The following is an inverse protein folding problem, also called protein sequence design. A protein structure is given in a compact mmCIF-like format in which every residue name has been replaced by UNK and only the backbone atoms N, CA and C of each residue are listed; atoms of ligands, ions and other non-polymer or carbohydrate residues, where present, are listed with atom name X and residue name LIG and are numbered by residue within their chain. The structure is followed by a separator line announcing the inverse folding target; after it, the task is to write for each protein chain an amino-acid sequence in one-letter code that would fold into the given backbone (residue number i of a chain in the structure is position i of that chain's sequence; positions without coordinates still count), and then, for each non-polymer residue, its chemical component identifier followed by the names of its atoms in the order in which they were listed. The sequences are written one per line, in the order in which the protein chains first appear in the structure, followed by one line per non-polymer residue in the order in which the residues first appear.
data_IF_184123531736
#
_entry.id   IF_184123531736
#
_cell.length_a   1.000
_cell.length_b   1.000
_cell.length_c   1.000
_cell.angle_alpha   90.00
_cell.angle_beta   90.00
_cell.angle_gamma   90.00
#
_symmetry.space_group_name_H-M   'P 1'
#
loop_
_entity.id
_entity.type
_entity.pdbx_description
1 polymer ?
#
# COMPACT_ATOMS: atom_id res chain seq x y z
N UNK A 1 11.60 17.71 29.19
CA UNK A 1 11.78 17.30 27.22
C UNK A 1 10.48 16.78 27.27
N UNK A 2 9.66 17.99 25.83
CA UNK A 2 8.59 17.64 25.72
C UNK A 2 8.68 16.80 24.57
N UNK A 3 7.82 15.86 24.30
CA UNK A 3 7.84 14.94 23.18
C UNK A 3 7.31 15.84 21.95
N UNK A 4 7.46 15.78 21.01
CA UNK A 4 6.45 16.37 19.99
C UNK A 4 5.38 15.59 19.97
N UNK A 5 4.42 15.61 19.96
CA UNK A 5 3.13 14.89 19.88
C UNK A 5 3.21 14.67 18.53
N UNK A 6 3.21 13.36 17.87
CA UNK A 6 3.20 13.05 16.72
C UNK A 6 1.42 13.10 16.37
N UNK A 7 1.53 14.35 15.80
CA UNK A 7 0.07 14.80 15.10
C UNK A 7 -0.25 13.50 14.18
N UNK A 8 -1.25 12.86 14.54
CA UNK A 8 -1.69 11.57 13.44
C UNK A 8 -2.49 12.70 12.72
N UNK A 9 -1.88 12.97 11.51
CA UNK A 9 -2.91 14.00 10.58
C UNK A 9 -3.39 12.83 9.84
N UNK A 10 -4.27 12.39 9.96
CA UNK A 10 -5.05 11.63 9.38
C UNK A 10 -4.90 11.42 7.56
N UNK A 11 -4.91 10.15 7.26
CA UNK A 11 -4.31 9.44 5.37
C UNK A 11 -4.75 10.73 4.47
N UNK A 12 -5.44 11.26 4.71
CA UNK A 12 -6.01 12.21 3.55
C UNK A 12 -4.61 13.50 3.61
N UNK A 13 -4.57 13.58 5.04
CA UNK A 13 -3.65 15.29 4.92
C UNK A 13 -1.97 14.33 4.44
N UNK A 14 -1.74 13.51 5.29
CA UNK A 14 -0.09 12.95 4.41
C UNK A 14 -0.14 12.77 3.12
N UNK A 15 -1.12 12.60 2.37
CA UNK A 15 -1.16 12.47 0.81
C UNK A 15 -1.14 13.78 0.57
N UNK A 16 -1.48 14.90 0.58
CA UNK A 16 -1.65 16.26 -0.04
C UNK A 16 -0.47 17.17 1.00
N UNK A 17 0.04 16.89 2.10
CA UNK A 17 1.30 17.02 2.25
C UNK A 17 2.77 16.98 1.97
N UNK A 18 2.63 15.71 1.70
CA UNK A 18 3.36 14.75 0.80
C UNK A 18 3.52 15.10 -0.62
N UNK A 19 2.41 15.59 -1.86
CA UNK A 19 2.53 16.09 -2.69
C UNK A 19 3.10 17.11 -2.63
N UNK A 20 2.57 18.30 -2.14
CA UNK A 20 2.77 19.52 -2.04
C UNK A 20 4.46 19.52 -1.81
N UNK A 21 4.99 18.41 -1.20
CA UNK A 21 6.77 18.82 -0.60
C UNK A 21 7.26 18.04 -1.80
N UNK A 22 6.66 17.51 -2.82
CA UNK A 22 6.97 17.36 -4.03
C UNK A 22 7.25 17.90 -5.50
N UNK A 23 5.75 17.89 -5.23
CA UNK A 23 5.76 19.50 -6.44
C UNK A 23 6.52 20.68 -6.26
N UNK A 24 6.30 21.16 -5.25
CA UNK A 24 7.71 22.41 -5.09
C UNK A 24 8.82 21.92 -5.14
N UNK A 25 9.15 21.09 -5.03
CA UNK A 25 11.06 20.63 -5.06
C UNK A 25 10.77 20.24 -6.53
N UNK A 26 10.25 19.71 -6.90
CA UNK A 26 10.16 19.60 -8.64
C UNK A 26 9.80 20.76 -9.42
N UNK A 27 9.26 21.56 -8.98
CA UNK A 27 9.59 23.19 -9.52
C UNK A 27 10.53 23.70 -9.26
N UNK A 28 11.88 23.46 -8.38
CA UNK A 28 13.21 23.99 -8.19
C UNK A 28 14.30 22.89 -8.64
N UNK A 29 14.32 21.57 -8.53
CA UNK A 29 15.30 21.22 -9.20
C UNK A 29 14.65 20.01 -9.69
N UNK A 30 15.81 19.09 -10.27
CA UNK A 30 16.08 17.61 -10.87
C UNK A 30 15.67 16.84 -10.02
N UNK A 31 14.85 15.71 -10.47
CA UNK A 31 14.16 14.47 -9.60
C UNK A 31 15.32 13.98 -8.74
N UNK A 32 16.63 14.00 -9.94
CA UNK A 32 17.78 12.94 -8.43
C UNK A 32 17.87 13.74 -7.27
N UNK A 33 17.69 15.48 -7.63
CA UNK A 33 18.16 16.17 -6.68
C UNK A 33 17.27 15.92 -5.59
N UNK A 34 15.82 15.99 -5.76
CA UNK A 34 14.36 15.97 -5.29
C UNK A 34 14.43 14.56 -4.44
N UNK A 35 14.55 13.59 -5.14
CA UNK A 35 14.71 12.68 -3.91
C UNK A 35 15.77 12.29 -3.02
N UNK A 36 16.55 12.59 -3.55
CA UNK A 36 17.72 12.67 -2.64
C UNK A 36 17.72 13.72 -1.37
N UNK A 37 16.98 15.02 -1.47
CA UNK A 37 16.63 15.83 -0.98
C UNK A 37 15.27 15.24 0.22
N UNK A 38 14.73 14.72 -0.03
CA UNK A 38 13.35 14.82 0.31
C UNK A 38 12.86 13.10 0.75
N UNK A 39 13.25 11.93 0.31
CA UNK A 39 13.36 10.37 0.78
C UNK A 39 14.51 10.21 1.63
N UNK A 40 14.30 10.58 2.91
CA UNK A 40 15.67 10.51 4.00
C UNK A 40 15.45 8.90 4.82
N UNK A 41 14.79 7.89 4.51
CA UNK A 41 14.42 6.34 4.59
C UNK A 41 13.17 5.83 3.72
N UNK A 42 14.09 4.46 3.12
CA UNK A 42 12.95 3.60 2.60
C UNK A 42 12.98 2.44 3.55
N UNK A 43 12.45 1.91 3.51
CA UNK A 43 12.32 0.41 4.83
C UNK A 43 11.64 -0.59 4.20
N UNK A 44 10.56 -0.41 2.89
CA UNK A 44 10.07 -1.76 2.49
C UNK A 44 8.65 -2.46 3.08
N UNK A 45 8.33 -1.86 4.21
CA UNK A 45 7.62 -2.74 5.51
C UNK A 45 6.11 -2.16 4.81
N UNK A 46 5.09 -2.76 5.33
CA UNK A 46 3.46 -2.07 5.66
C UNK A 46 3.64 -1.00 6.21
N UNK A 47 4.42 -0.77 7.45
CA UNK A 47 3.83 -0.08 8.46
C UNK A 47 4.76 1.46 8.37
N UNK A 48 5.69 1.32 7.33
CA UNK A 48 6.62 2.13 6.54
C UNK A 48 7.46 1.83 5.53
N UNK A 49 6.81 2.39 4.12
CA UNK A 49 7.20 2.01 2.76
C UNK A 49 8.74 2.82 2.94
N UNK A 50 8.96 4.09 3.34
CA UNK A 50 9.52 5.70 3.07
C UNK A 50 9.20 6.28 4.35
N UNK A 51 10.24 7.07 4.20
CA UNK A 51 10.13 8.86 5.15
C UNK A 51 10.43 9.75 4.04
N UNK A 52 9.27 10.88 4.30
CA UNK A 52 9.89 12.19 3.42
C UNK A 52 9.95 12.67 4.58
N UNK A 53 11.46 14.05 4.10
CA UNK A 53 11.80 15.13 5.01
C UNK A 53 10.35 16.05 4.58
N UNK A 54 9.48 16.70 5.80
CA UNK A 54 8.54 17.79 6.06
C UNK A 54 9.41 18.85 5.49
N UNK A 55 8.83 19.88 4.70
CA UNK A 55 9.45 20.99 4.71
C UNK A 55 9.60 22.38 6.23
N UNK A 56 8.08 22.11 6.25
CA UNK A 56 7.83 22.91 7.65
C UNK A 56 8.26 22.82 8.73
N UNK A 57 8.97 21.33 9.26
CA UNK A 57 9.73 21.12 10.69
C UNK A 57 10.39 20.66 10.32
N UNK A 58 11.24 20.22 9.33
CA UNK A 58 12.25 19.03 8.72
C UNK A 58 12.21 17.88 9.51
N UNK A 59 11.49 17.27 9.83
CA UNK A 59 10.97 16.33 10.45
C UNK A 59 10.31 15.17 9.19
N UNK A 60 10.83 13.65 9.67
CA UNK A 60 10.73 12.53 9.10
C UNK A 60 9.33 11.94 8.94
N UNK A 61 8.63 12.10 8.41
CA UNK A 61 7.20 11.39 7.94
C UNK A 61 7.20 10.18 7.22
N UNK A 62 6.89 8.89 8.29
CA UNK A 62 7.22 8.13 7.82
C UNK A 62 5.69 7.54 6.98
N UNK A 63 5.68 6.85 5.64
CA UNK A 63 4.58 7.00 4.80
C UNK A 63 3.87 4.97 5.00
N UNK A 64 3.42 4.63 5.30
CA UNK A 64 2.70 3.21 5.36
C UNK A 64 2.36 2.96 4.29
N UNK A 65 2.16 2.02 3.46
CA UNK A 65 1.42 1.51 2.04
C UNK A 65 0.05 1.95 1.65
N UNK A 66 -0.53 1.87 2.48
CA UNK A 66 -1.88 2.60 1.97
C UNK A 66 -1.75 4.52 1.84
N UNK A 67 -0.76 5.03 2.94
CA UNK A 67 -0.56 6.58 2.90
C UNK A 67 0.26 6.37 1.18
N UNK A 68 1.31 5.99 1.40
CA UNK A 68 2.08 5.59 -0.15
C UNK A 68 1.04 5.67 -1.33
N UNK A 69 0.27 4.73 -1.62
CA UNK A 69 -0.47 4.41 -2.52
C UNK A 69 -1.35 6.07 -2.89
N UNK A 70 -2.36 6.51 -1.25
CA UNK A 70 -2.65 7.61 -1.85
C UNK A 70 -1.84 8.81 -2.62
N UNK A 71 -0.63 8.88 -1.99
CA UNK A 71 0.42 10.10 -2.41
C UNK A 71 0.25 9.86 -3.85
N UNK A 72 0.62 8.81 -4.21
CA UNK A 72 0.47 8.16 -5.91
C UNK A 72 -0.81 8.39 -6.92
N UNK A 73 -1.79 8.34 -6.20
CA UNK A 73 -2.80 8.90 -6.47
C UNK A 73 -3.02 10.07 -6.89
N UNK A 74 -2.97 11.09 -5.70
CA UNK A 74 -2.78 12.57 -5.77
C UNK A 74 -1.87 12.69 -6.80
N UNK A 75 -1.00 12.40 -6.83
CA UNK A 75 0.27 13.01 -8.09
C UNK A 75 -0.28 12.55 -9.45
N UNK A 76 -0.87 11.39 -9.92
CA UNK A 76 -1.32 11.08 -11.00
C UNK A 76 -2.37 11.65 -11.08
N UNK A 77 -3.20 12.32 -10.21
CA UNK A 77 -4.01 13.41 -10.78
C UNK A 77 -3.56 14.99 -10.91
N UNK A 78 -2.76 14.71 -10.35
CA UNK A 78 -1.89 16.37 -10.52
C UNK A 78 -1.31 16.70 -11.90
N UNK A 79 -0.69 15.80 -12.78
CA UNK A 79 -0.27 15.04 -13.63
C UNK A 79 -1.16 15.45 -14.71
N UNK A 80 -2.21 14.59 -14.30
CA UNK A 80 -3.55 14.94 -15.70
C UNK A 80 -4.26 16.36 -15.75
N UNK A 81 -3.91 16.80 -14.46
CA UNK A 81 -4.93 18.62 -14.64
C UNK A 81 -3.85 19.27 -15.43
N UNK A 82 -2.76 18.56 -15.86
CA UNK A 82 -1.89 19.38 -17.08
C UNK A 82 -1.53 20.75 -16.78
N UNK A 83 -1.36 21.46 -15.20
CA UNK A 83 -1.11 22.76 -15.13
C UNK A 83 -0.11 22.72 -14.67
N UNK A 84 1.08 22.16 -14.93
CA UNK A 84 2.31 22.57 -14.57
C UNK A 84 3.42 22.61 -15.71
N UNK A 85 4.75 23.25 -15.66
CA UNK A 85 5.49 23.78 -16.44
C UNK A 85 6.12 21.99 -16.65
N UNK A 86 6.54 21.60 -17.96
CA UNK A 86 7.06 20.67 -18.89
C UNK A 86 8.18 19.99 -17.70
N UNK A 87 9.07 20.76 -17.39
CA UNK A 87 10.14 19.93 -16.35
C UNK A 87 9.52 19.64 -15.05
N UNK A 88 8.82 20.19 -14.39
CA UNK A 88 8.10 20.08 -12.95
C UNK A 88 7.42 18.96 -13.47
N UNK A 89 6.56 18.94 -14.40
CA UNK A 89 5.64 17.16 -14.49
C UNK A 89 6.64 16.43 -14.90
N UNK A 90 7.44 16.83 -15.41
CA UNK A 90 8.66 15.12 -15.72
C UNK A 90 9.50 14.85 -14.07
N UNK A 91 9.47 15.60 -13.49
CA UNK A 91 9.92 15.50 -12.04
C UNK A 91 9.07 14.56 -11.68
N UNK A 92 8.13 15.20 -11.45
CA UNK A 92 6.28 14.25 -10.78
C UNK A 92 6.49 13.23 -11.06
N UNK A 93 6.20 12.96 -12.45
CA UNK A 93 6.02 11.63 -13.37
C UNK A 93 7.26 11.14 -12.63
N UNK A 94 8.53 11.20 -12.56
CA UNK A 94 9.26 9.98 -12.03
C UNK A 94 9.60 10.30 -10.84
N UNK A 95 8.65 10.86 -9.86
CA UNK A 95 8.50 10.34 -8.69
C UNK A 95 7.57 9.37 -8.36
N UNK A 96 6.38 9.40 -9.48
CA UNK A 96 5.11 8.38 -8.97
C UNK A 96 5.75 6.99 -9.66
N UNK A 97 6.64 6.95 -10.94
CA UNK A 97 7.15 6.12 -10.51
C UNK A 97 8.42 5.32 -9.86
N UNK A 98 8.89 5.97 -9.63
CA UNK A 98 9.49 5.59 -8.40
C UNK A 98 9.07 5.19 -6.82
N UNK A 99 7.55 5.84 -6.85
CA UNK A 99 7.24 5.15 -5.70
C UNK A 99 6.44 3.70 -5.73
N UNK A 100 5.87 3.69 -6.55
CA UNK A 100 5.46 2.33 -7.87
C UNK A 100 6.73 1.31 -7.27
N UNK A 101 8.08 1.58 -8.04
CA UNK A 101 8.61 0.89 -7.58
C UNK A 101 8.97 0.31 -5.77
N UNK A 102 8.45 0.75 -5.29
CA UNK A 102 8.35 0.47 -3.40
C UNK A 102 7.18 -0.08 -3.17
N UNK A 103 6.26 0.50 -3.93
CA UNK A 103 4.59 -0.35 -3.34
C UNK A 103 4.14 -1.27 -3.86
N UNK A 104 4.41 -1.84 -5.57
CA UNK A 104 4.29 -2.48 -6.11
C UNK A 104 4.36 -3.97 -6.10
N UNK A 105 5.65 -4.40 -5.28
CA UNK A 105 6.35 -5.54 -5.14
C UNK A 105 5.22 -5.62 -3.44
N UNK A 106 5.02 -5.15 -2.78
CA UNK A 106 4.46 -5.34 -1.34
C UNK A 106 2.68 -5.44 -1.54
N UNK A 107 2.51 -4.82 -2.77
CA UNK A 107 0.70 -5.17 -3.38
C UNK A 107 0.80 -6.23 -4.19
N UNK A 108 1.55 -6.69 -4.52
CA UNK A 108 1.94 -8.29 -5.08
C UNK A 108 1.79 -9.49 -4.26
N UNK A 109 2.39 -9.48 -3.01
CA UNK A 109 2.57 -9.67 -2.30
C UNK A 109 1.17 -10.42 -1.14
N UNK A 110 0.62 -8.63 -0.93
CA UNK A 110 -0.58 -8.65 -0.46
C UNK A 110 -1.81 -9.79 -0.78
N UNK A 111 -1.82 -9.60 -2.18
CA UNK A 111 -2.61 -10.15 -3.01
C UNK A 111 -2.02 -11.43 -2.91
N UNK A 112 -1.30 -11.79 -3.11
CA UNK A 112 -1.02 -13.71 -3.22
C UNK A 112 -1.37 -14.19 -2.25
N UNK A 113 -1.15 -13.24 -0.57
CA UNK A 113 -1.44 -13.95 0.29
C UNK A 113 -2.57 -14.41 1.23
N UNK A 114 -3.88 -13.36 0.06
CA UNK A 114 -5.09 -13.24 0.13
C UNK A 114 -6.03 -14.21 -0.38
N UNK A 115 -5.17 -14.62 -1.77
CA UNK A 115 -5.33 -15.52 -2.94
C UNK A 115 -5.05 -16.85 -1.87
N UNK A 116 -4.18 -16.91 -1.86
CA UNK A 116 -3.75 -18.28 -0.85
C UNK A 116 -4.73 -18.59 0.38
N UNK A 117 -4.67 -17.40 0.87
CA UNK A 117 -5.79 -17.86 2.45
C UNK A 117 -7.21 -18.49 1.69
N UNK A 118 -8.12 -17.39 0.52
CA UNK A 118 -9.03 -17.74 0.03
C UNK A 118 -8.87 -19.13 -0.56
N UNK A 119 -7.83 -19.58 -1.09
CA UNK A 119 -7.90 -21.25 -1.16
C UNK A 119 -7.69 -22.28 -0.51
N UNK A 120 -7.20 -21.72 1.14
CA UNK A 120 -7.08 -23.01 1.78
C UNK A 120 -8.75 -23.10 2.72
N UNK A 121 -9.31 -21.72 2.44
CA UNK A 121 -10.52 -22.03 3.06
C UNK A 121 -11.56 -22.30 2.64
N UNK A 122 -11.19 -22.38 1.09
CA UNK A 122 -12.26 -23.18 -0.19
C UNK A 122 -11.85 -24.86 0.51
N UNK A 123 -10.70 -25.04 0.19
CA UNK A 123 -10.45 -26.33 0.37
C UNK A 123 -10.42 -27.28 1.79
N UNK A 124 -11.05 -26.51 3.01
CA UNK A 124 -11.05 -26.79 4.30
C UNK A 124 -12.75 -27.12 4.46
N UNK A 125 -13.86 -26.31 3.61
CA UNK A 125 -14.70 -26.04 3.04
C UNK A 125 -15.24 -27.32 2.40
N UNK A 126 -14.60 -27.50 1.19
CA UNK A 126 -14.91 -29.37 0.98
C UNK A 126 -14.47 -30.31 1.35
N UNK A 127 -13.33 -30.38 2.30
CA UNK A 127 -12.69 -31.07 3.01
C UNK A 127 -14.29 -31.77 4.38
N UNK A 128 -14.54 -30.74 4.96
CA UNK A 128 -15.81 -31.01 5.86
C UNK A 128 -16.95 -30.86 5.05
N UNK A 129 -17.22 -30.67 4.01
CA UNK A 129 -18.37 -31.43 2.99
C UNK A 129 -18.49 -32.74 3.09
N UNK A 130 -17.36 -33.23 2.40
CA UNK A 130 -16.81 -35.08 1.97
C UNK A 130 -17.03 -35.29 3.46
N UNK A 131 -16.50 -34.98 4.44
CA UNK A 131 -16.59 -35.71 5.49
C UNK A 131 -18.00 -35.93 5.99
N UNK A 132 -18.67 -34.79 6.38
CA UNK A 132 -19.99 -34.81 6.31
C UNK A 132 -20.38 -36.25 5.78
N UNK A 133 -20.67 -35.75 4.64
CA UNK A 133 -21.28 -36.40 3.58
C UNK A 133 -20.80 -38.13 3.77
N UNK A 134 -19.60 -38.64 4.12
CA UNK A 134 -18.87 -39.63 4.38
C UNK A 134 -20.04 -40.38 5.70
N UNK A 135 -19.60 -39.21 6.92
CA UNK A 135 -20.49 -39.76 8.09
C UNK A 135 -21.80 -40.30 7.74
N UNK A 136 -22.53 -39.06 6.74
CA UNK A 136 -24.16 -39.55 5.85
C UNK A 136 -24.34 -40.76 5.74
N UNK A 137 -23.21 -41.20 5.39
CA UNK A 137 -23.77 -42.50 4.59
C UNK A 137 -23.09 -43.60 5.10
N UNK A 138 -22.42 -43.64 6.14
CA UNK A 138 -22.00 -44.57 7.43
C UNK A 138 -22.85 -45.07 8.10
N UNK A 139 -23.70 -43.34 8.39
CA UNK A 139 -25.25 -43.24 9.73
C UNK A 139 -26.55 -44.14 9.12
N UNK A 140 -26.34 -44.32 7.53
CA UNK A 140 -27.30 -44.63 6.89
C UNK A 140 -27.55 -46.50 7.68
N UNK A 141 -28.22 -46.94 8.27
CA UNK A 141 -28.20 -48.35 8.79
C UNK A 141 -28.51 -49.05 7.88
N UNK A 142 -27.98 -50.08 7.73
CA UNK A 142 -27.92 -51.52 7.09
C UNK A 142 -29.22 -52.13 7.01
N UNK A 143 -29.88 -52.33 6.07
CA UNK A 143 -31.21 -52.83 6.03
C UNK A 143 -31.25 -54.08 6.63
N UNK A 144 -31.66 -54.57 8.24
CA UNK A 144 -31.49 -55.16 8.85
C UNK A 144 -32.68 -56.59 8.26
N UNK A 145 -32.13 -57.99 7.76
CA UNK A 145 -32.99 -58.50 7.52
C UNK A 145 -34.03 -58.62 8.47
N UNK A 146 -35.12 -59.22 8.06
CA UNK A 146 -36.15 -60.23 9.22
C UNK A 146 -37.10 -60.43 7.51
N UNK A 147 -36.79 -61.74 7.30
CA UNK A 147 -37.59 -63.17 7.61
C UNK A 147 -38.54 -63.08 6.68
#
# INVERSE_FOLDING_TARGET
MTQPKTATLGPIHLAAEGSEAITETCGKQSFENARNGLIVSQTGLHEDVFALRSRTSYASIAFGLDDALRLEDVLRKELNENQQPPEERECVQQFVGYLETLTDPMVEQDKLAKDLDAAAFKDSTREAQEELKREQQKAAPTPSGRD
#
